data_IF_958710686388
#
_entry.id   IF_958710686388
#
_cell.length_a   1.000
_cell.length_b   1.000
_cell.length_c   1.000
_cell.angle_alpha   90.00
_cell.angle_beta   90.00
_cell.angle_gamma   90.00
#
_symmetry.space_group_name_H-M   'P 1'
#
loop_
_entity.id
_entity.type
_entity.pdbx_description
1 polymer ?
#
# COMPACT_ATOMS: atom_id res chain seq x y z
N UNK A 1 -1.30 46.22 17.17
CA UNK A 1 -0.83 45.74 16.07
C UNK A 1 -0.77 44.13 16.18
N UNK A 2 -1.28 43.37 15.63
CA UNK A 2 -1.27 41.78 15.85
C UNK A 2 0.34 41.23 15.26
N UNK A 3 1.00 40.90 15.91
CA UNK A 3 2.00 40.45 15.52
C UNK A 3 2.38 39.28 14.18
N UNK A 4 3.08 39.42 12.87
CA UNK A 4 3.44 38.77 12.23
C UNK A 4 3.96 37.37 12.58
N UNK A 5 2.78 36.59 12.59
CA UNK A 5 3.06 34.68 12.56
C UNK A 5 4.85 34.57 11.66
N UNK A 6 5.85 34.62 11.96
CA UNK A 6 6.80 33.55 11.18
C UNK A 6 6.67 32.93 10.96
N UNK A 7 5.48 32.49 10.07
CA UNK A 7 5.38 30.84 9.79
C UNK A 7 6.30 31.23 7.83
N UNK A 8 6.58 29.58 7.62
CA UNK A 8 7.29 29.71 6.60
C UNK A 8 6.76 30.26 5.25
N UNK A 9 7.10 31.18 4.97
CA UNK A 9 6.59 31.95 3.25
C UNK A 9 6.80 30.68 2.44
N UNK A 10 5.07 30.51 2.09
CA UNK A 10 5.47 29.44 0.84
C UNK A 10 6.17 29.76 -0.13
N UNK A 11 6.29 28.57 -0.67
CA UNK A 11 7.39 28.26 -1.88
C UNK A 11 7.04 27.80 -3.03
N UNK A 12 6.54 28.04 -4.20
CA UNK A 12 5.99 27.18 -5.22
C UNK A 12 7.14 25.90 -5.13
N UNK A 13 6.70 24.79 -5.55
CA UNK A 13 7.38 23.51 -5.74
C UNK A 13 7.45 23.91 -7.23
N UNK A 14 8.90 23.74 -7.83
CA UNK A 14 9.59 23.74 -8.97
C UNK A 14 9.94 22.72 -9.14
N UNK A 15 8.76 21.39 -9.93
CA UNK A 15 9.73 19.92 -10.34
C UNK A 15 10.63 20.64 -11.31
N UNK A 16 11.13 21.24 -12.53
CA UNK A 16 12.04 21.35 -13.16
C UNK A 16 13.41 21.05 -12.14
N UNK A 17 13.33 22.00 -11.52
CA UNK A 17 14.97 21.72 -10.83
C UNK A 17 15.34 20.28 -10.28
N UNK A 18 14.31 19.33 -10.10
CA UNK A 18 14.69 18.24 -8.99
C UNK A 18 15.29 17.19 -9.94
N UNK A 19 16.40 16.36 -9.37
CA UNK A 19 17.05 15.27 -10.38
C UNK A 19 15.96 14.80 -11.10
N UNK A 20 14.74 14.15 -10.29
CA UNK A 20 14.25 12.84 -10.89
C UNK A 20 13.62 13.57 -12.34
N UNK A 21 13.02 14.80 -12.05
CA UNK A 21 12.38 15.59 -13.43
C UNK A 21 13.35 15.49 -14.21
N UNK A 22 14.32 16.05 -14.16
CA UNK A 22 15.30 16.26 -15.54
C UNK A 22 15.84 14.46 -15.95
N UNK A 23 15.93 13.89 -15.40
CA UNK A 23 16.24 12.18 -15.26
C UNK A 23 15.06 11.99 -16.02
N UNK A 24 13.76 11.55 -15.39
CA UNK A 24 12.87 11.66 -16.63
C UNK A 24 12.47 12.56 -17.90
N UNK A 25 12.82 13.56 -17.87
CA UNK A 25 12.40 14.15 -19.18
C UNK A 25 13.86 13.89 -20.02
N UNK A 26 14.86 13.88 -19.62
CA UNK A 26 15.60 13.17 -20.67
C UNK A 26 16.06 11.95 -21.36
N UNK A 27 15.59 11.01 -20.07
CA UNK A 27 16.18 9.86 -20.59
C UNK A 27 14.74 8.89 -21.08
N UNK A 28 13.37 9.54 -20.81
CA UNK A 28 12.25 8.66 -20.90
C UNK A 28 11.57 8.91 -22.58
N UNK A 29 11.98 9.34 -23.45
CA UNK A 29 11.66 9.29 -24.84
C UNK A 29 12.78 7.74 -25.32
N UNK A 30 14.07 8.16 -25.23
CA UNK A 30 15.06 6.92 -25.34
C UNK A 30 14.44 5.26 -24.17
N UNK A 31 14.13 5.73 -23.92
CA UNK A 31 13.82 4.39 -22.84
C UNK A 31 12.29 4.01 -23.91
N UNK A 32 11.38 4.75 -23.98
CA UNK A 32 10.24 4.02 -25.24
C UNK A 32 10.26 3.91 -26.54
N UNK A 33 11.63 4.23 -27.09
CA UNK A 33 12.67 3.96 -28.10
C UNK A 33 12.88 2.63 -28.02
N UNK A 34 13.88 2.42 -27.09
CA UNK A 34 14.11 1.18 -26.85
C UNK A 34 13.71 0.26 -26.70
N UNK A 35 12.11 0.31 -26.05
CA UNK A 35 11.26 -0.87 -25.88
C UNK A 35 10.70 -1.11 -27.23
N UNK A 36 10.25 -0.25 -27.67
CA UNK A 36 9.83 -0.36 -29.39
C UNK A 36 10.81 -1.31 -30.29
N UNK A 37 11.87 -0.62 -30.45
CA UNK A 37 12.72 -1.08 -30.98
C UNK A 37 13.08 -2.92 -30.60
N UNK A 38 12.82 -3.33 -29.42
CA UNK A 38 12.51 -4.84 -28.94
C UNK A 38 11.48 -5.73 -29.25
N UNK A 39 10.14 -4.90 -30.46
CA UNK A 39 8.83 -5.27 -30.31
C UNK A 39 8.45 -5.56 -29.22
N UNK A 40 8.62 -4.64 -28.40
CA UNK A 40 7.67 -4.95 -26.99
C UNK A 40 6.83 -3.23 -27.15
N UNK A 41 5.96 -3.24 -25.70
CA UNK A 41 5.24 -1.74 -25.50
C UNK A 41 4.68 -1.90 -24.09
N UNK A 42 5.08 -0.40 -23.71
CA UNK A 42 4.39 -0.44 -22.37
C UNK A 42 3.26 -0.17 -22.57
N UNK A 43 2.24 -0.58 -21.52
CA UNK A 43 1.05 -0.48 -21.01
C UNK A 43 0.72 1.14 -21.40
N UNK A 44 -0.38 1.05 -21.53
CA UNK A 44 -1.22 2.67 -21.56
C UNK A 44 -0.85 3.75 -20.34
N UNK A 45 -1.27 2.83 -19.27
CA UNK A 45 -1.37 3.43 -17.96
C UNK A 45 -0.12 3.74 -17.62
N UNK A 46 1.19 3.15 -17.63
CA UNK A 46 2.75 3.32 -17.69
C UNK A 46 3.14 4.38 -18.42
N UNK A 47 2.23 4.46 -19.77
CA UNK A 47 3.25 5.46 -20.81
C UNK A 47 2.29 7.19 -19.81
N UNK A 48 1.15 7.18 -19.59
CA UNK A 48 0.15 8.28 -19.34
C UNK A 48 0.94 8.18 -17.80
N UNK A 49 1.13 7.82 -17.21
CA UNK A 49 2.23 7.97 -15.80
C UNK A 49 3.15 8.96 -16.15
N UNK A 50 4.23 8.58 -17.02
CA UNK A 50 5.31 9.44 -17.61
C UNK A 50 4.76 10.43 -17.52
N UNK A 51 4.09 10.39 -18.68
CA UNK A 51 3.84 11.93 -19.26
C UNK A 51 2.53 12.90 -18.54
N UNK A 52 2.23 12.37 -17.24
CA UNK A 52 1.20 13.16 -16.56
C UNK A 52 2.57 14.06 -15.34
N UNK A 53 3.24 12.86 -15.34
CA UNK A 53 4.64 13.48 -14.16
C UNK A 53 5.54 14.77 -14.58
N UNK A 54 5.42 14.60 -16.04
CA UNK A 54 6.39 15.73 -16.79
C UNK A 54 5.84 17.18 -16.68
N UNK A 55 4.49 16.82 -16.83
CA UNK A 55 3.50 18.02 -16.14
C UNK A 55 3.15 18.69 -14.90
N UNK A 56 3.35 17.51 -13.73
CA UNK A 56 3.13 17.92 -12.39
C UNK A 56 3.85 18.82 -12.08
N UNK A 57 2.86 20.01 -11.75
CA UNK A 57 3.58 21.40 -11.36
C UNK A 57 3.89 22.19 -11.82
N UNK A 58 3.96 22.03 -13.45
CA UNK A 58 4.55 22.94 -13.93
C UNK A 58 3.31 24.24 -14.70
N UNK A 59 4.00 25.36 -14.48
CA UNK A 59 2.68 26.48 -14.76
C UNK A 59 2.22 26.24 -16.48
N UNK A 60 3.06 25.92 -17.01
CA UNK A 60 3.26 25.87 -18.64
C UNK A 60 1.81 24.54 -19.11
N UNK A 61 1.36 23.79 -17.79
CA UNK A 61 0.02 22.78 -17.78
C UNK A 61 -0.78 22.87 -17.20
N UNK A 62 -1.13 24.25 -16.58
CA UNK A 62 -2.31 24.91 -16.15
C UNK A 62 -1.92 24.82 -14.34
N UNK A 63 -2.98 26.30 -14.05
CA UNK A 63 -2.86 26.24 -12.89
C UNK A 63 -3.74 26.96 -12.28
N UNK A 64 -4.11 27.48 -11.28
CA UNK A 64 -5.23 27.95 -9.93
C UNK A 64 -4.24 29.42 -9.85
N UNK A 65 -4.83 30.82 -10.02
CA UNK A 65 -5.11 31.32 -9.50
C UNK A 65 -5.64 31.70 -8.46
N UNK A 66 -5.35 31.64 -6.78
CA UNK A 66 -5.75 31.94 -5.51
C UNK A 66 -5.31 33.40 -5.43
N UNK A 67 -6.34 34.25 -4.92
CA UNK A 67 -6.22 35.61 -4.40
C UNK A 67 -7.05 35.71 -3.05
N UNK A 68 -6.04 36.37 -1.89
CA UNK A 68 -6.66 36.63 -0.79
C UNK A 68 -7.79 37.85 -0.79
N UNK A 69 -9.11 37.68 -0.49
CA UNK A 69 -10.19 38.65 -0.63
C UNK A 69 -9.20 40.16 0.44
N UNK A 70 -8.68 40.07 1.24
CA UNK A 70 -8.65 41.34 2.49
C UNK A 70 -7.47 41.92 1.94
N UNK A 71 -6.26 40.99 1.81
CA UNK A 71 -5.03 41.75 1.08
C UNK A 71 -4.74 41.88 -0.42
N UNK A 72 -5.12 41.28 -1.04
CA UNK A 72 -4.94 41.17 -2.19
C UNK A 72 -3.68 40.37 -3.05
N UNK A 73 -3.00 39.74 -1.90
CA UNK A 73 -1.93 38.54 -2.02
C UNK A 73 -2.39 37.48 -3.18
N UNK A 74 -1.31 37.64 -4.12
CA UNK A 74 -1.70 36.35 -5.37
C UNK A 74 -0.92 35.09 -4.92
N UNK A 75 -1.30 34.19 -5.16
CA UNK A 75 -0.42 32.49 -5.72
C UNK A 75 -1.02 32.16 -6.99
N UNK A 76 0.17 31.88 -7.63
CA UNK A 76 -0.31 30.62 -9.02
C UNK A 76 0.19 29.49 -7.73
N UNK A 77 -0.99 28.13 -8.28
CA UNK A 77 -0.72 27.03 -7.74
C UNK A 77 -1.04 26.04 -9.10
N UNK A 78 -0.19 25.17 -9.47
CA UNK A 78 0.09 24.47 -10.51
C UNK A 78 -0.78 23.53 -10.47
N UNK A 79 -1.30 22.38 -11.25
CA UNK A 79 -2.38 21.56 -11.36
C UNK A 79 -1.27 20.27 -11.08
N UNK A 80 -1.43 19.14 -10.12
CA UNK A 80 -1.50 18.18 -9.73
C UNK A 80 -1.74 16.97 -10.68
N UNK A 81 -0.49 15.94 -10.47
CA UNK A 81 -0.63 14.92 -11.68
C UNK A 81 -2.15 13.53 -10.65
N UNK A 82 -1.68 13.92 -9.56
CA UNK A 82 -2.50 13.17 -8.87
C UNK A 82 -2.58 11.57 -8.78
N UNK A 83 -1.70 11.04 -9.85
CA UNK A 83 -1.22 9.85 -9.97
C UNK A 83 -0.64 9.02 -8.69
N UNK A 84 -0.43 7.96 -8.42
CA UNK A 84 0.45 7.19 -7.61
C UNK A 84 1.21 5.97 -7.48
N UNK A 85 1.71 6.71 -8.81
CA UNK A 85 3.09 5.96 -9.29
C UNK A 85 4.45 6.37 -8.74
N UNK A 86 4.94 7.35 -9.09
CA UNK A 86 6.35 7.55 -8.51
C UNK A 86 6.55 9.04 -8.42
N UNK A 87 5.49 10.13 -8.46
CA UNK A 87 5.32 11.01 -8.82
C UNK A 87 5.64 11.34 -7.12
N UNK A 88 7.11 12.30 -6.43
CA UNK A 88 7.10 12.47 -4.55
C UNK A 88 6.04 13.55 -4.52
N UNK A 89 5.59 14.45 -4.82
CA UNK A 89 4.90 15.42 -4.84
C UNK A 89 4.18 15.14 -4.24
N UNK A 90 2.82 14.22 -5.06
CA UNK A 90 1.58 13.94 -5.30
C UNK A 90 1.90 12.55 -4.04
N UNK A 91 2.71 11.92 -4.28
CA UNK A 91 3.10 11.20 -3.51
C UNK A 91 3.23 10.91 -1.88
N UNK A 92 3.82 11.99 -1.38
CA UNK A 92 4.13 12.43 -0.28
C UNK A 92 2.52 13.15 0.13
N UNK A 93 2.15 14.04 -0.70
CA UNK A 93 0.70 14.90 -0.09
C UNK A 93 -0.19 13.71 -0.04
N UNK A 94 -0.58 13.01 -0.40
CA UNK A 94 -1.34 11.58 -0.98
C UNK A 94 -1.04 10.67 1.05
N UNK A 95 -0.22 10.77 1.11
CA UNK A 95 0.66 10.01 2.70
C UNK A 95 0.50 10.48 3.51
N UNK A 96 0.32 12.16 3.36
CA UNK A 96 0.03 13.12 4.77
C UNK A 96 -1.37 13.13 4.83
N UNK A 97 -2.19 13.15 3.86
CA UNK A 97 -3.58 13.30 3.88
C UNK A 97 -4.18 12.08 4.33
N UNK A 98 -3.43 11.01 4.01
CA UNK A 98 -4.30 9.25 4.50
C UNK A 98 -3.59 9.20 5.77
N UNK A 99 -2.52 9.24 6.13
CA UNK A 99 -2.36 9.50 7.36
C UNK A 99 -3.26 10.23 8.69
N UNK A 100 -3.42 11.61 8.17
CA UNK A 100 -4.42 12.64 8.90
C UNK A 100 -5.54 11.66 8.85
N UNK A 101 -6.06 11.28 7.78
CA UNK A 101 -7.58 10.72 7.90
C UNK A 101 -7.99 9.05 8.98
N UNK A 102 -6.35 8.78 8.73
CA UNK A 102 -6.31 7.53 9.23
C UNK A 102 -6.15 7.50 10.98
N UNK A 103 -5.50 8.33 11.61
CA UNK A 103 -5.32 8.95 13.06
C UNK A 103 -6.94 9.63 13.10
N UNK A 104 -7.13 10.36 12.44
CA UNK A 104 -8.35 11.52 12.83
C UNK A 104 -9.46 10.68 13.23
N UNK A 105 -9.86 10.13 12.05
CA UNK A 105 -11.51 9.55 11.64
C UNK A 105 -11.59 8.41 12.13
N UNK A 106 -10.32 7.22 11.72
CA UNK A 106 -10.43 5.81 11.26
C UNK A 106 -10.25 4.94 12.86
N UNK A 107 -8.71 5.75 13.51
CA UNK A 107 -8.84 5.15 14.56
C UNK A 107 -8.78 5.98 16.13
N UNK A 108 -8.86 7.43 15.42
CA UNK A 108 -9.00 7.95 16.15
C UNK A 108 -7.88 7.53 17.66
N UNK A 109 -8.08 7.89 19.15
CA UNK A 109 -7.31 7.12 20.32
C UNK A 109 -7.39 5.74 20.49
N UNK A 110 -7.61 5.28 19.42
CA UNK A 110 -7.45 3.81 19.94
C UNK A 110 -5.89 3.15 19.25
N UNK A 111 -5.12 2.47 20.31
CA UNK A 111 -4.10 1.90 20.19
C UNK A 111 -3.98 1.24 18.96
N UNK A 112 -2.64 1.17 17.72
CA UNK A 112 -2.67 0.57 16.65
C UNK A 112 -1.10 -0.09 16.98
N UNK A 113 -1.01 -1.36 16.29
CA UNK A 113 -0.15 -2.43 16.03
C UNK A 113 0.19 -2.18 14.50
N UNK A 114 1.14 -2.44 14.13
CA UNK A 114 1.73 -2.55 12.84
C UNK A 114 1.62 -3.86 12.56
N UNK A 115 1.83 -4.86 11.83
CA UNK A 115 2.06 -6.18 11.76
C UNK A 115 2.70 -5.98 9.93
N UNK A 116 3.78 -6.95 9.48
CA UNK A 116 4.45 -6.21 8.10
C UNK A 116 4.48 -7.78 7.60
N UNK A 117 4.14 -8.58 6.80
CA UNK A 117 4.05 -10.04 6.12
C UNK A 117 4.41 -9.77 4.69
N UNK A 118 5.48 -10.29 4.92
CA UNK A 118 6.53 -10.99 3.33
C UNK A 118 6.36 -12.14 2.93
N UNK A 119 6.69 -12.34 2.05
CA UNK A 119 5.97 -13.36 1.25
C UNK A 119 7.52 -14.21 0.81
N UNK A 120 7.67 -15.59 0.50
CA UNK A 120 9.26 -16.10 -0.23
C UNK A 120 8.81 -15.60 -1.72
N UNK A 121 10.46 -15.71 -2.17
CA UNK A 121 10.55 -15.39 -3.74
C UNK A 121 9.86 -15.61 -4.56
N UNK A 122 9.05 -16.89 -4.51
CA UNK A 122 8.32 -17.77 -5.91
C UNK A 122 6.91 -16.74 -5.44
N UNK A 123 6.20 -17.05 -4.16
CA UNK A 123 4.68 -16.20 -4.00
C UNK A 123 4.92 -14.85 -4.26
N UNK A 124 6.20 -14.23 -4.77
CA UNK A 124 5.85 -12.48 -4.86
C UNK A 124 5.61 -12.64 -6.41
N UNK A 125 6.30 -13.09 -7.03
CA UNK A 125 6.13 -13.56 -8.63
C UNK A 125 4.54 -13.91 -9.10
N UNK A 126 4.14 -14.58 -8.26
CA UNK A 126 2.64 -15.19 -8.31
C UNK A 126 1.90 -14.20 -8.06
N UNK A 127 2.08 -13.54 -6.84
CA UNK A 127 1.32 -12.14 -6.77
C UNK A 127 1.52 -11.05 -7.43
N UNK A 128 2.71 -11.18 -8.11
CA UNK A 128 2.90 -10.08 -9.25
C UNK A 128 1.91 -10.10 -10.74
N UNK A 129 2.32 -11.19 -10.48
CA UNK A 129 1.71 -11.83 -12.04
C UNK A 129 -0.03 -12.48 -12.01
N UNK A 130 -0.10 -12.40 -10.71
CA UNK A 130 -1.86 -12.89 -10.49
C UNK A 130 -2.03 -11.99 -9.16
N UNK A 131 -2.79 -10.54 -9.58
CA UNK A 131 -3.53 -9.73 -8.42
C UNK A 131 -4.74 -10.26 -8.23
N UNK A 132 -5.37 -11.28 -8.68
CA UNK A 132 -6.65 -12.00 -7.83
C UNK A 132 -6.28 -12.86 -7.04
N UNK A 133 -5.28 -13.41 -6.85
CA UNK A 133 -4.47 -14.35 -5.53
C UNK A 133 -4.56 -13.53 -4.60
N UNK A 134 -4.22 -12.29 -3.96
CA UNK A 134 -3.87 -11.45 -3.47
C UNK A 134 -5.37 -11.39 -1.90
N UNK A 135 -6.55 -10.50 -2.90
CA UNK A 135 -7.66 -10.70 -2.18
C UNK A 135 -7.80 -12.20 -1.27
N UNK A 136 -8.11 -13.50 -2.00
CA UNK A 136 -8.09 -14.45 -0.95
C UNK A 136 -7.24 -14.61 -0.25
N UNK A 137 -5.76 -14.68 -0.27
CA UNK A 137 -4.54 -14.62 0.61
C UNK A 137 -4.25 -13.85 1.95
N UNK A 138 -4.98 -12.22 1.43
CA UNK A 138 -5.07 -11.38 2.38
C UNK A 138 -5.90 -11.72 3.69
N UNK A 139 -7.42 -12.52 2.65
CA UNK A 139 -8.86 -12.98 4.25
C UNK A 139 -7.55 -13.95 4.80
N UNK A 140 -7.27 -15.02 4.71
CA UNK A 140 -6.56 -16.00 5.32
C UNK A 140 -5.60 -15.26 6.30
N UNK A 141 -4.59 -14.26 5.72
CA UNK A 141 -3.64 -13.24 6.96
C UNK A 141 -4.51 -12.89 8.36
N UNK A 142 -5.79 -12.31 7.47
CA UNK A 142 -6.16 -11.49 8.79
C UNK A 142 -7.33 -12.39 9.27
N UNK A 143 -7.65 -13.60 9.07
CA UNK A 143 -8.66 -14.05 9.82
C UNK A 143 -8.12 -15.10 11.10
N UNK A 144 -6.59 -15.33 10.45
CA UNK A 144 -5.65 -15.94 11.26
C UNK A 144 -5.13 -14.87 12.60
N UNK A 145 -4.90 -13.55 11.95
CA UNK A 145 -3.89 -12.58 13.38
C UNK A 145 -5.62 -11.98 13.92
N UNK A 146 -6.77 -12.21 13.10
CA UNK A 146 -7.93 -11.56 14.52
C UNK A 146 -8.02 -13.16 15.20
N UNK A 147 -7.82 -14.38 14.74
CA UNK A 147 -8.30 -15.35 15.88
C UNK A 147 -6.95 -15.52 17.15
N UNK A 148 -6.19 -14.99 16.35
CA UNK A 148 -5.03 -14.67 17.45
C UNK A 148 -5.18 -13.77 18.71
N UNK A 149 -5.42 -12.37 17.95
CA UNK A 149 -5.85 -10.86 18.71
C UNK A 149 -6.83 -11.61 19.55
N UNK A 150 -7.95 -12.13 19.05
CA UNK A 150 -9.32 -12.68 20.01
C UNK A 150 -8.70 -13.52 20.95
N UNK A 151 -7.85 -14.31 21.09
CA UNK A 151 -7.13 -15.19 22.67
C UNK A 151 -6.44 -14.01 23.18
N UNK A 152 -5.64 -13.39 22.62
CA UNK A 152 -4.57 -12.49 23.62
C UNK A 152 -5.55 -11.46 24.42
N UNK A 153 -6.71 -11.25 23.36
CA UNK A 153 -7.17 -10.08 24.14
C UNK A 153 -8.31 -11.09 25.37
N UNK A 154 -8.99 -12.01 25.50
CA UNK A 154 -9.44 -12.99 26.17
C UNK A 154 -10.98 -12.85 25.59
N UNK A 155 -11.17 -12.66 24.42
CA UNK A 155 -12.76 -12.28 23.93
C UNK A 155 -13.02 -13.81 22.96
N UNK A 156 -13.95 -13.80 23.02
CA UNK A 156 -14.50 -15.76 22.59
C UNK A 156 -14.60 -14.85 21.02
N UNK A 157 -14.14 -15.73 20.44
CA UNK A 157 -13.80 -15.92 18.60
C UNK A 157 -15.11 -15.44 17.55
N UNK A 158 -16.12 -15.74 18.17
CA UNK A 158 -17.45 -15.76 17.60
C UNK A 158 -18.28 -14.49 17.92
N UNK A 159 -17.52 -13.99 18.60
CA UNK A 159 -18.15 -12.19 19.12
C UNK A 159 -17.04 -11.50 19.38
N UNK A 160 -16.05 -11.88 18.80
CA UNK A 160 -14.69 -11.01 18.67
C UNK A 160 -14.67 -10.29 17.05
N UNK A 161 -14.53 -8.69 17.47
CA UNK A 161 -14.45 -7.65 16.35
C UNK A 161 -13.69 -7.03 16.48
N UNK A 162 -12.86 -6.72 15.37
CA UNK A 162 -11.72 -5.69 15.19
C UNK A 162 -11.66 -5.10 13.97
N UNK A 163 -10.75 -3.73 13.98
CA UNK A 163 -10.87 -2.84 12.35
C UNK A 163 -8.87 -3.44 11.75
N UNK A 164 -8.79 -3.15 11.00
CA UNK A 164 -7.47 -3.41 9.60
C UNK A 164 -7.49 -2.67 8.90
N UNK A 165 -6.29 -1.64 8.54
CA UNK A 165 -6.32 -1.29 7.52
C UNK A 165 -5.03 -2.04 7.04
N UNK A 166 -5.05 -2.46 5.97
CA UNK A 166 -3.90 -2.76 4.45
C UNK A 166 -3.73 -2.10 3.41
N UNK A 167 -2.20 -2.22 3.86
CA UNK A 167 -1.31 -1.68 2.62
C UNK A 167 -0.69 -2.37 2.03
N UNK A 168 -0.91 -2.85 0.53
CA UNK A 168 -0.17 -3.78 -0.54
C UNK A 168 0.81 -3.38 -1.05
N UNK A 169 2.42 -3.14 -0.32
CA UNK A 169 3.04 -2.83 -1.48
C UNK A 169 3.63 -4.09 -2.24
N UNK A 170 4.20 -3.39 -3.37
CA UNK A 170 4.85 -4.49 -4.42
C UNK A 170 6.12 -4.59 -4.51
N UNK A 171 6.96 -3.04 -4.42
CA UNK A 171 8.53 -3.22 -4.22
C UNK A 171 8.74 -2.95 -2.82
N UNK A 172 10.48 -3.02 -2.52
CA UNK A 172 11.59 -2.93 -1.48
C UNK A 172 12.09 -1.53 -1.85
N UNK A 173 12.95 -1.25 -0.94
CA UNK A 173 13.42 0.35 -0.77
C UNK A 173 14.46 0.33 -2.07
N UNK A 174 15.01 -0.90 -2.67
CA UNK A 174 15.75 -0.85 -3.92
C UNK A 174 14.91 -1.11 -5.33
N UNK A 175 13.39 -0.85 -5.05
CA UNK A 175 12.68 -1.20 -6.39
C UNK A 175 12.18 -2.39 -6.76
N UNK A 176 13.20 -3.49 -6.18
CA UNK A 176 13.11 -4.68 -7.00
C UNK A 176 11.63 -5.24 -6.28
N UNK A 177 11.04 -6.71 -7.06
CA UNK A 177 9.74 -6.96 -7.12
C UNK A 177 9.64 -7.56 -5.61
N UNK A 178 8.90 -6.84 -4.65
CA UNK A 178 8.89 -7.56 -3.33
C UNK A 178 7.12 -7.21 -2.29
N UNK A 179 6.49 -8.19 -2.70
CA UNK A 179 4.80 -8.05 -2.46
C UNK A 179 5.20 -8.21 -1.12
N UNK A 180 4.47 -7.49 -0.46
CA UNK A 180 4.43 -7.56 1.51
C UNK A 180 3.32 -6.91 2.09
N UNK A 181 2.15 -7.03 2.99
CA UNK A 181 1.33 -6.29 3.42
C UNK A 181 1.86 -5.63 4.52
N UNK A 182 1.66 -4.17 4.73
CA UNK A 182 1.30 -3.39 5.93
C UNK A 182 0.07 -3.44 6.71
N UNK A 183 -0.16 -3.79 7.66
CA UNK A 183 -1.60 -3.99 8.30
C UNK A 183 -1.72 -3.14 9.53
N UNK A 184 -2.14 -2.31 9.65
CA UNK A 184 -2.25 -1.71 10.82
C UNK A 184 -3.41 -2.12 11.24
N UNK A 185 -3.68 -2.87 12.78
CA UNK A 185 -4.59 -3.40 13.68
C UNK A 185 -4.61 -2.59 14.46
N UNK A 186 -6.13 -2.24 15.30
CA UNK A 186 -6.26 -1.41 16.16
C UNK A 186 -5.35 -3.59 17.49
N UNK A 187 -5.21 -2.60 18.27
CA UNK A 187 -4.39 -3.33 18.76
C UNK A 187 -5.08 -4.08 20.14
N UNK A 188 -6.25 -4.37 19.68
CA UNK A 188 -7.18 -4.97 20.81
C UNK A 188 -8.50 -5.48 20.08
N UNK A 189 -9.52 -6.28 20.81
CA UNK A 189 -10.77 -6.55 20.63
C UNK A 189 -11.83 -5.96 21.18
N UNK A 190 -13.33 -5.99 20.66
CA UNK A 190 -14.30 -5.43 20.71
C UNK A 190 -15.32 -6.79 21.09
N UNK A 191 -16.13 -6.80 21.90
CA UNK A 191 -17.13 -7.65 22.02
C UNK A 191 -18.41 -7.68 21.68
N UNK A 192 -18.82 -8.57 21.00
CA UNK A 192 -19.93 -7.35 19.91
C UNK A 192 -21.32 -8.24 20.81
N UNK A 193 -21.50 -9.01 22.01
CA UNK A 193 -21.95 -9.94 22.93
C UNK A 193 -22.41 -8.40 23.87
N UNK A 194 -22.43 -7.09 23.95
CA UNK A 194 -22.44 -6.20 24.60
C UNK A 194 -23.88 -5.57 24.23
N UNK A 195 -24.80 -5.97 24.69
CA UNK A 195 -26.24 -5.35 24.47
C UNK A 195 -26.99 -4.34 24.72
N UNK A 196 -26.79 -3.10 24.25
CA UNK A 196 -27.51 -2.23 24.53
C UNK A 196 -28.73 -2.37 25.65
N UNK A 197 -28.81 -1.16 26.50
CA UNK A 197 -28.14 0.07 26.79
C UNK A 197 -27.15 0.15 27.99
N UNK A 198 -26.54 -1.21 28.19
CA UNK A 198 -25.43 -0.98 29.23
C UNK A 198 -24.46 -0.67 29.01
N UNK A 199 -23.50 -0.65 27.92
CA UNK A 199 -22.33 0.20 27.87
C UNK A 199 -21.58 0.48 26.49
N UNK A 200 -20.91 1.80 25.83
CA UNK A 200 -20.53 1.65 24.71
C UNK A 200 -19.18 0.38 25.25
N UNK A 201 -19.50 -0.26 23.35
CA UNK A 201 -18.39 -1.40 23.41
C UNK A 201 -16.94 -0.88 23.82
N UNK A 202 -16.21 -1.53 24.93
CA UNK A 202 -14.86 -1.36 25.02
C UNK A 202 -13.68 -1.83 24.52
N UNK A 203 -12.81 -1.55 24.16
CA UNK A 203 -11.41 -2.27 23.41
C UNK A 203 -10.93 -2.81 24.15
N UNK A 204 -10.61 -4.70 24.61
CA UNK A 204 -9.96 -5.14 24.96
C UNK A 204 -8.67 -5.53 24.67
N UNK A 205 -7.27 -4.71 25.04
CA UNK A 205 -5.93 -4.69 24.78
C UNK A 205 -5.78 -6.26 24.61
N UNK A 206 -4.87 -6.58 23.44
CA UNK A 206 -4.65 -7.62 22.72
C UNK A 206 -3.04 -8.15 24.01
N UNK A 207 -2.27 -8.19 24.46
CA UNK A 207 -0.65 -8.67 24.60
C UNK A 207 0.18 -8.71 23.36
N UNK A 208 1.13 -8.16 23.91
CA UNK A 208 2.26 -8.16 22.47
C UNK A 208 2.40 -9.39 22.22
N UNK A 209 2.80 -9.83 21.02
CA UNK A 209 3.32 -11.36 20.61
C UNK A 209 4.76 -11.53 21.36
N UNK A 210 5.11 -12.71 21.88
CA UNK A 210 6.59 -12.94 21.71
C UNK A 210 7.21 -13.26 20.15
N UNK A 211 8.34 -13.66 20.32
CA UNK A 211 9.46 -14.22 19.09
C UNK A 211 8.41 -15.59 18.80
N UNK A 212 7.94 -16.38 19.46
CA UNK A 212 7.90 -17.94 19.52
C UNK A 212 6.38 -17.88 19.00
N UNK A 213 5.38 -16.99 19.94
CA UNK A 213 4.22 -16.75 19.17
C UNK A 213 4.12 -16.48 17.71
N UNK A 214 5.21 -15.79 17.03
CA UNK A 214 5.19 -14.92 15.52
C UNK A 214 5.39 -16.08 14.76
N UNK A 215 6.26 -16.79 15.16
CA UNK A 215 6.53 -17.98 14.26
C UNK A 215 5.24 -18.96 14.01
N UNK A 216 5.11 -19.49 15.00
CA UNK A 216 4.18 -20.07 15.34
C UNK A 216 2.96 -19.98 14.55
N UNK A 217 2.70 -18.21 14.23
CA UNK A 217 1.41 -17.64 13.47
C UNK A 217 1.70 -17.43 12.20
N UNK A 218 3.23 -17.06 11.96
CA UNK A 218 3.68 -17.14 10.23
C UNK A 218 3.30 -18.65 9.95
N UNK A 219 3.99 -19.63 10.43
CA UNK A 219 3.97 -20.95 10.11
C UNK A 219 2.41 -21.92 9.81
N UNK A 220 1.34 -21.11 10.51
CA UNK A 220 -0.28 -21.45 10.23
C UNK A 220 -0.29 -20.34 9.67
N UNK A 221 0.01 -19.30 8.82
CA UNK A 221 -0.34 -18.78 7.40
C UNK A 221 0.14 -19.29 6.28
N UNK A 222 1.64 -19.60 6.92
CA UNK A 222 2.05 -20.49 5.23
C UNK A 222 1.22 -21.51 5.06
N UNK A 223 1.14 -22.28 6.15
CA UNK A 223 0.59 -23.37 6.03
C UNK A 223 -0.86 -23.37 5.35
N UNK A 224 -1.93 -22.35 5.90
CA UNK A 224 -2.97 -22.24 5.23
C UNK A 224 -3.08 -21.63 3.67
N UNK A 225 -2.04 -20.52 3.45
CA UNK A 225 -1.62 -19.70 2.26
C UNK A 225 -1.42 -20.89 0.99
N UNK A 226 -0.05 -21.89 1.63
CA UNK A 226 -0.07 -23.06 0.21
C UNK A 226 -0.98 -23.81 -0.21
N UNK A 227 -1.91 -24.35 1.06
CA UNK A 227 -3.24 -25.04 1.22
C UNK A 227 -4.47 -24.40 0.46
N UNK A 228 -4.74 -22.94 0.06
CA UNK A 228 -5.40 -22.19 -0.69
C UNK A 228 -4.75 -21.85 -2.06
N UNK A 229 -3.56 -21.97 -2.20
CA UNK A 229 -3.24 -21.79 -3.54
C UNK A 229 -2.96 -23.06 -4.03
N UNK A 230 -2.53 -24.38 -3.53
CA UNK A 230 -2.90 -25.76 -4.48
C UNK A 230 -3.77 -26.05 -5.07
N UNK A 231 -4.86 -25.48 -3.58
CA UNK A 231 -6.35 -25.88 -4.02
C UNK A 231 -6.34 -25.02 -5.50
N UNK A 232 -6.50 -23.62 -5.79
CA UNK A 232 -6.40 -22.85 -6.84
C UNK A 232 -5.63 -23.71 -8.12
N UNK A 233 -4.66 -24.71 -7.77
CA UNK A 233 -3.74 -24.98 -8.81
C UNK A 233 -2.74 -24.23 -9.33
N UNK A 234 -2.18 -23.75 -8.35
CA UNK A 234 -1.19 -22.54 -8.44
C UNK A 234 0.19 -22.74 -7.41
N UNK A 235 0.12 -24.02 -6.77
CA UNK A 235 1.03 -24.97 -6.20
C UNK A 235 1.60 -26.21 -6.64
N UNK A 236 2.27 -26.71 -6.56
CA UNK A 236 2.74 -28.67 -6.64
C UNK A 236 3.69 -28.98 -5.41
N UNK A 237 3.07 -29.55 -4.87
CA UNK A 237 3.93 -30.58 -3.70
C UNK A 237 3.06 -30.84 -2.42
N UNK A 238 3.98 -31.62 -1.78
CA UNK A 238 3.44 -31.79 -0.58
C UNK A 238 4.65 -31.22 0.70
N UNK A 239 4.28 -30.79 1.58
CA UNK A 239 4.62 -29.44 2.91
C UNK A 239 5.79 -28.87 2.84
N UNK A 240 7.24 -29.46 2.75
CA UNK A 240 8.05 -28.93 2.84
C UNK A 240 9.07 -28.49 1.17
N UNK A 241 8.47 -29.41 0.21
CA UNK A 241 8.51 -28.94 -0.92
C UNK A 241 7.37 -27.96 -2.50
N UNK A 242 7.28 -27.08 -1.95
CA UNK A 242 6.34 -25.94 -2.37
C UNK A 242 6.69 -25.01 -3.63
N UNK A 243 6.40 -26.02 -4.44
CA UNK A 243 6.88 -25.12 -6.22
C UNK A 243 5.65 -24.22 -6.98
N UNK A 244 5.88 -23.45 -7.46
CA UNK A 244 5.05 -22.71 -8.44
C UNK A 244 4.13 -23.71 -9.41
N UNK A 245 3.05 -23.75 -9.95
CA UNK A 245 2.75 -24.81 -10.83
C UNK A 245 2.83 -24.09 -12.10
N UNK A 246 3.14 -25.18 -13.09
CA UNK A 246 2.91 -24.51 -14.90
C UNK A 246 1.58 -23.64 -15.10
N UNK A 247 0.63 -23.86 -14.41
CA UNK A 247 -0.74 -23.31 -14.48
C UNK A 247 -0.74 -21.78 -13.72
N UNK A 248 0.38 -21.56 -12.77
CA UNK A 248 0.69 -20.39 -12.60
C UNK A 248 1.48 -19.73 -13.69
N UNK A 249 2.14 -19.62 -14.87
CA UNK A 249 2.41 -19.33 -15.72
C UNK A 249 2.15 -18.96 -16.73
N UNK A 250 0.52 -19.71 -17.30
CA UNK A 250 -0.14 -19.85 -18.45
C UNK A 250 -0.81 -18.67 -18.60
N UNK A 251 -1.15 -17.28 -17.43
CA UNK A 251 -1.75 -16.22 -18.58
C UNK A 251 -0.43 -15.44 -19.03
N UNK A 252 -0.75 -14.58 -20.41
CA UNK A 252 0.45 -13.85 -20.79
C UNK A 252 1.07 -12.54 -19.92
N UNK A 253 0.84 -12.84 -18.55
CA UNK A 253 1.76 -11.79 -17.28
C UNK A 253 3.25 -12.25 -17.49
N UNK A 254 3.00 -13.35 -17.75
CA UNK A 254 4.92 -13.92 -17.33
C UNK A 254 6.15 -14.20 -18.95
N UNK A 255 5.32 -14.19 -19.79
CA UNK A 255 6.27 -14.18 -21.17
C UNK A 255 6.25 -12.81 -21.62
N UNK A 256 6.14 -12.04 -21.38
CA UNK A 256 6.71 -10.55 -20.69
C UNK A 256 7.75 -10.07 -20.01
N UNK A 257 7.69 -11.12 -19.05
CA UNK A 257 9.22 -11.31 -18.12
C UNK A 257 10.20 -12.10 -18.38
N UNK A 258 10.39 -12.68 -19.86
CA UNK A 258 11.55 -13.60 -19.83
C UNK A 258 12.56 -12.89 -20.93
N UNK A 259 13.70 -12.75 -19.67
CA UNK A 259 14.61 -12.37 -19.95
C UNK A 259 15.48 -12.94 -20.82
#
# INVERSE_FOLDING_TARGET
MPSAHTGSRYARHLPERTLLYALVQAHYPDFIARIEAEGRSLPEYVREEFETYLRCGVLEHGFLRVVCEHCRAERLVAFSCKKRGFCPSCGARRMAESARHLVEEVFGPRPVRQWVLSFPYPLRFLFASKPEAIGPVLGIVQRVIAGWLANQAGVDRASAQCGVVTLIQRFGSALNLNVHFHMLWLDGMYDANVEPPRRKPRLRRARAPTSAQLTQLANTIAHRVCRHLSRRGWLEGEDESVFLSDSAGSDDGMDGLRM
#
